data_IF_145509566804
#
_entry.id   IF_145509566804
#
_cell.length_a   1.000
_cell.length_b   1.000
_cell.length_c   1.000
_cell.angle_alpha   90.00
_cell.angle_beta   90.00
_cell.angle_gamma   90.00
#
_symmetry.space_group_name_H-M   'P 1'
#
loop_
_entity.id
_entity.type
_entity.pdbx_description
1 polymer ?
#
# COMPACT_ATOMS: atom_id res chain seq x y z
N UNK A 1 -21.29 -15.88 -17.59
CA UNK A 1 -19.48 -15.94 -17.01
C UNK A 1 -19.70 -16.88 -15.39
N UNK A 2 -18.65 -17.93 -15.74
CA UNK A 2 -18.40 -18.16 -14.02
C UNK A 2 -17.40 -17.74 -13.53
N UNK A 3 -17.41 -17.10 -12.38
CA UNK A 3 -16.78 -16.60 -11.38
C UNK A 3 -16.52 -17.20 -10.49
N UNK A 4 -15.10 -17.39 -9.93
CA UNK A 4 -14.90 -17.62 -8.18
C UNK A 4 -14.34 -16.65 -8.07
N UNK A 5 -15.00 -16.15 -6.33
CA UNK A 5 -14.13 -15.10 -5.37
C UNK A 5 -14.28 -15.94 -4.48
N UNK A 6 -12.49 -15.96 -3.90
CA UNK A 6 -11.70 -16.81 -3.11
C UNK A 6 -11.54 -16.16 -1.81
N UNK A 7 -11.58 -14.89 -2.09
CA UNK A 7 -11.44 -13.81 -1.16
C UNK A 7 -12.34 -13.12 -0.45
N UNK A 8 -12.49 -12.75 0.75
CA UNK A 8 -13.45 -11.60 0.99
C UNK A 8 -13.73 -10.17 0.21
N UNK A 9 -14.41 -9.96 -0.39
CA UNK A 9 -14.33 -8.59 -0.78
C UNK A 9 -15.88 -7.63 -0.39
N UNK A 10 -15.60 -6.53 -0.59
CA UNK A 10 -16.96 -5.81 -0.65
C UNK A 10 -18.24 -6.14 -1.17
N UNK A 11 -19.69 -7.06 -0.38
CA UNK A 11 -20.87 -7.53 -1.02
C UNK A 11 -21.28 -6.79 -1.78
N UNK A 12 -21.57 -5.47 -1.81
CA UNK A 12 -21.79 -4.82 -3.01
C UNK A 12 -20.77 -4.97 -4.77
N UNK A 13 -19.96 -5.43 -4.66
CA UNK A 13 -19.12 -6.38 -5.86
C UNK A 13 -19.65 -6.94 -6.30
N UNK A 14 -19.92 -8.26 -5.25
CA UNK A 14 -20.24 -9.26 -5.62
C UNK A 14 -21.82 -9.55 -6.32
N UNK A 15 -22.56 -8.55 -5.10
CA UNK A 15 -23.92 -8.12 -5.67
C UNK A 15 -24.14 -7.36 -7.48
N UNK A 16 -23.01 -6.63 -7.64
CA UNK A 16 -22.74 -6.11 -8.99
C UNK A 16 -22.73 -7.08 -10.41
N UNK A 17 -22.10 -8.17 -9.97
CA UNK A 17 -22.07 -9.18 -10.89
C UNK A 17 -23.36 -10.31 -10.85
N UNK A 18 -23.74 -10.34 -10.06
CA UNK A 18 -24.99 -11.13 -9.83
C UNK A 18 -25.76 -10.44 -10.83
N UNK A 19 -26.11 -9.43 -10.71
CA UNK A 19 -27.15 -8.34 -11.07
C UNK A 19 -26.92 -8.43 -12.75
N UNK A 20 -25.88 -8.72 -13.45
CA UNK A 20 -25.47 -8.60 -14.72
C UNK A 20 -25.58 -10.41 -15.12
N UNK A 21 -26.37 -11.15 -14.12
CA UNK A 21 -26.65 -12.45 -14.83
C UNK A 21 -25.32 -13.27 -14.93
N UNK A 22 -24.34 -13.13 -13.81
CA UNK A 22 -23.40 -13.88 -13.88
C UNK A 22 -23.32 -14.70 -12.61
N UNK A 23 -22.96 -15.81 -12.93
CA UNK A 23 -22.72 -17.05 -12.07
C UNK A 23 -21.62 -16.76 -10.90
N UNK A 24 -21.76 -16.45 -9.90
CA UNK A 24 -20.75 -16.25 -9.08
C UNK A 24 -20.62 -16.80 -7.72
N UNK A 25 -19.37 -18.01 -7.79
CA UNK A 25 -19.34 -18.69 -6.92
C UNK A 25 -18.60 -18.15 -5.95
N UNK A 26 -18.77 -18.42 -4.40
CA UNK A 26 -18.13 -17.52 -3.49
C UNK A 26 -17.04 -18.65 -2.64
N UNK A 27 -15.86 -18.99 -2.34
CA UNK A 27 -15.23 -19.89 -1.98
C UNK A 27 -14.44 -18.81 -0.88
N UNK A 28 -14.76 -18.36 -0.14
CA UNK A 28 -13.77 -17.49 0.87
C UNK A 28 -12.74 -18.71 1.99
N UNK A 29 -11.57 -18.72 1.62
CA UNK A 29 -10.70 -19.42 2.16
C UNK A 29 -10.56 -20.58 1.29
N UNK A 30 -10.77 -20.67 0.32
CA UNK A 30 -10.71 -22.34 -0.51
C UNK A 30 -9.02 -22.79 -0.60
N UNK A 31 -8.33 -24.01 -0.41
CA UNK A 31 -7.40 -24.34 -0.02
C UNK A 31 -6.85 -24.24 -1.59
N UNK A 32 -4.88 -23.99 -1.68
CA UNK A 32 -4.95 -23.69 -3.14
C UNK A 32 -5.03 -25.39 -3.73
N UNK A 33 -5.17 -26.87 -3.35
CA UNK A 33 -5.24 -28.02 -3.53
C UNK A 33 -6.94 -27.33 -4.43
N UNK A 34 -7.80 -27.20 -3.61
CA UNK A 34 -9.16 -27.59 -3.87
C UNK A 34 -9.56 -26.33 -5.19
N UNK A 35 -8.80 -24.91 -4.97
CA UNK A 35 -8.69 -24.22 -6.27
C UNK A 35 -8.26 -24.48 -7.66
N UNK A 36 -7.09 -25.26 -7.26
CA UNK A 36 -6.60 -26.03 -8.61
C UNK A 36 -7.68 -27.41 -9.31
N UNK A 37 -8.28 -27.80 -8.48
CA UNK A 37 -9.34 -29.15 -8.69
C UNK A 37 -10.29 -28.22 -9.28
N UNK A 38 -11.05 -27.28 -9.13
CA UNK A 38 -11.53 -26.36 -9.56
C UNK A 38 -11.96 -25.10 -10.79
N UNK A 39 -10.54 -24.78 -11.18
CA UNK A 39 -10.52 -23.61 -11.53
C UNK A 39 -11.07 -24.14 -13.32
N UNK A 40 -10.43 -24.71 -13.82
CA UNK A 40 -10.91 -25.38 -14.88
C UNK A 40 -12.34 -24.99 -15.51
N UNK A 41 -13.43 -24.70 -14.87
CA UNK A 41 -14.92 -24.34 -15.02
C UNK A 41 -14.87 -23.13 -14.54
N UNK A 42 -14.10 -22.25 -14.52
CA UNK A 42 -13.95 -21.02 -14.56
C UNK A 42 -13.86 -20.00 -15.64
N UNK A 43 -14.50 -18.89 -15.84
CA UNK A 43 -14.41 -17.68 -16.60
C UNK A 43 -13.57 -16.99 -15.99
N UNK A 44 -13.60 -16.07 -14.94
CA UNK A 44 -12.98 -15.47 -13.73
C UNK A 44 -12.83 -15.79 -13.03
N UNK A 45 -11.72 -15.48 -12.50
CA UNK A 45 -11.16 -15.22 -10.82
C UNK A 45 -11.06 -13.96 -9.93
N UNK A 46 -11.44 -13.99 -8.69
CA UNK A 46 -11.56 -12.77 -7.72
C UNK A 46 -10.74 -12.88 -6.78
N UNK A 47 -9.62 -12.24 -6.70
CA UNK A 47 -8.63 -12.63 -5.49
C UNK A 47 -8.24 -10.96 -4.95
N UNK A 48 -7.43 -11.42 -3.46
CA UNK A 48 -7.33 -10.51 -2.87
C UNK A 48 -5.86 -10.49 -2.80
N UNK A 49 -5.28 -10.92 -1.57
CA UNK A 49 -3.63 -11.10 -1.06
C UNK A 49 -3.75 -12.46 -0.50
N UNK A 50 -4.12 -13.62 -0.42
CA UNK A 50 -3.99 -14.21 0.15
C UNK A 50 -3.45 -15.58 -1.64
N UNK A 51 -4.59 -15.43 -2.12
CA UNK A 51 -4.44 -16.60 -3.23
C UNK A 51 -3.61 -16.32 -4.63
N UNK A 52 -2.98 -16.80 -4.25
CA UNK A 52 -1.52 -16.99 -5.61
C UNK A 52 -2.26 -17.22 -6.72
N UNK A 53 -2.44 -16.83 -7.58
CA UNK A 53 -2.73 -16.86 -8.91
C UNK A 53 -1.11 -17.04 -9.63
N UNK A 54 -0.54 -18.25 -9.59
CA UNK A 54 0.74 -18.59 -10.18
C UNK A 54 0.41 -19.68 -11.39
N UNK A 55 1.80 -19.83 -11.59
CA UNK A 55 1.88 -20.44 -13.01
C UNK A 55 0.74 -21.87 -13.31
N UNK A 56 1.42 -22.57 -11.84
CA UNK A 56 0.43 -24.05 -11.67
C UNK A 56 -0.91 -23.87 -12.11
N UNK A 57 -1.70 -22.74 -11.07
CA UNK A 57 -3.53 -22.59 -11.59
C UNK A 57 -3.88 -21.93 -12.70
N UNK A 58 -2.73 -21.34 -13.17
CA UNK A 58 -2.87 -20.63 -14.62
C UNK A 58 -2.85 -21.86 -15.61
N UNK A 59 -1.84 -22.86 -15.55
CA UNK A 59 -1.96 -23.93 -16.31
C UNK A 59 -2.95 -24.85 -16.69
N UNK A 60 -3.86 -24.91 -15.35
CA UNK A 60 -5.21 -25.29 -14.84
C UNK A 60 -6.16 -24.73 -15.58
N UNK A 61 -6.19 -23.49 -15.73
CA UNK A 61 -7.50 -22.39 -15.91
C UNK A 61 -7.80 -22.64 -17.45
N UNK A 62 -8.43 -23.89 -17.86
CA UNK A 62 -8.28 -23.91 -19.66
C UNK A 62 -9.11 -22.39 -19.85
N UNK A 63 -10.38 -22.26 -19.38
CA UNK A 63 -11.38 -21.44 -19.95
C UNK A 63 -11.03 -20.18 -18.98
N UNK A 64 -10.56 -19.69 -18.70
CA UNK A 64 -10.15 -18.73 -17.63
C UNK A 64 -9.58 -17.86 -18.57
N UNK A 65 -10.65 -16.34 -18.36
CA UNK A 65 -10.66 -15.16 -19.27
C UNK A 65 -10.17 -13.54 -18.99
N UNK A 66 -10.22 -13.65 -17.14
CA UNK A 66 -10.01 -12.04 -16.74
C UNK A 66 -9.48 -12.90 -14.92
N UNK A 67 -8.58 -12.20 -14.38
CA UNK A 67 -8.13 -12.17 -13.21
C UNK A 67 -8.13 -10.78 -12.78
N UNK A 68 -9.32 -10.62 -11.70
CA UNK A 68 -9.31 -9.56 -11.07
C UNK A 68 -8.88 -9.47 -9.83
N UNK A 69 -8.11 -8.65 -9.34
CA UNK A 69 -7.63 -8.08 -7.77
C UNK A 69 -8.25 -6.98 -7.08
N UNK A 70 -8.68 -6.97 -6.09
CA UNK A 70 -9.37 -6.62 -5.35
C UNK A 70 -8.61 -5.75 -4.27
N UNK A 71 -7.62 -5.00 -4.96
CA UNK A 71 -6.61 -4.47 -4.34
C UNK A 71 -5.59 -3.15 -5.55
N UNK A 72 -4.49 -2.98 -5.06
CA UNK A 72 -3.92 -1.58 -5.67
C UNK A 72 -3.08 -2.80 -6.54
N UNK A 73 -1.70 -3.56 -5.85
CA UNK A 73 -1.11 -3.95 -6.22
C UNK A 73 -1.40 -5.70 -7.22
N UNK A 74 -0.40 -6.84 -7.95
CA UNK A 74 -0.43 -7.55 -8.50
C UNK A 74 0.19 -8.72 -8.42
N UNK A 75 1.16 -8.33 -7.21
CA UNK A 75 2.25 -8.94 -6.52
C UNK A 75 2.13 -10.68 -6.40
N UNK A 76 0.67 -11.22 -6.20
CA UNK A 76 -0.16 -12.72 -6.09
C UNK A 76 0.03 -13.16 -7.30
N UNK A 77 0.28 -12.14 -8.31
CA UNK A 77 -0.69 -12.94 -9.93
C UNK A 77 0.59 -12.76 -10.61
N UNK A 78 0.68 -13.93 -11.12
CA UNK A 78 1.67 -14.48 -12.63
C UNK A 78 1.43 -13.71 -13.76
N UNK A 79 1.55 -11.95 -13.96
CA UNK A 79 1.02 -11.67 -15.13
C UNK A 79 1.56 -11.51 -16.19
N UNK A 80 2.75 -12.39 -16.35
CA UNK A 80 3.38 -12.73 -17.51
C UNK A 80 2.79 -14.00 -18.09
N UNK A 81 2.26 -15.06 -17.17
CA UNK A 81 1.71 -16.10 -17.42
C UNK A 81 0.21 -16.03 -18.05
N UNK A 82 -0.64 -14.95 -17.48
CA UNK A 82 -1.50 -14.80 -17.80
C UNK A 82 -1.40 -13.72 -19.25
N UNK A 83 -0.37 -13.17 -19.64
CA UNK A 83 -0.74 -12.17 -21.13
C UNK A 83 0.01 -13.28 -22.10
N UNK A 84 0.73 -14.72 -21.49
CA UNK A 84 1.10 -15.97 -22.86
C UNK A 84 -0.17 -16.58 -23.07
N UNK A 85 -1.09 -16.56 -22.01
CA UNK A 85 -2.49 -17.12 -22.08
C UNK A 85 -3.75 -16.70 -22.82
N UNK A 86 -3.81 -15.26 -23.04
CA UNK A 86 -4.71 -13.95 -23.22
C UNK A 86 -5.62 -14.09 -22.51
N UNK A 87 -5.29 -14.11 -21.02
CA UNK A 87 -5.74 -13.32 -19.67
C UNK A 87 -5.48 -12.56 -19.53
N UNK A 88 -6.97 -11.29 -19.28
CA UNK A 88 -6.30 -10.12 -18.57
C UNK A 88 -6.73 -10.04 -17.18
N UNK A 89 -5.61 -9.35 -16.72
CA UNK A 89 -5.45 -9.18 -15.50
C UNK A 89 -5.99 -7.25 -15.24
N UNK A 90 -6.44 -7.40 -14.40
CA UNK A 90 -7.49 -6.01 -13.65
C UNK A 90 -7.06 -6.29 -12.32
N UNK A 91 -7.24 -4.45 -11.54
CA UNK A 91 -7.12 -4.12 -10.29
C UNK A 91 -7.84 -3.55 -10.51
N UNK A 92 -7.46 -2.41 -8.77
CA UNK A 92 -8.06 -1.71 -8.47
C UNK A 92 -7.51 -0.29 -8.09
N UNK A 93 -6.75 0.53 -8.49
CA UNK A 93 -5.54 1.31 -8.16
C UNK A 93 -5.49 2.48 -7.35
N UNK A 94 -7.19 2.78 -7.32
CA UNK A 94 -7.38 3.97 -6.98
C UNK A 94 -8.29 3.76 -5.24
N UNK A 95 -8.77 2.30 -4.97
CA UNK A 95 -9.37 2.18 -4.14
C UNK A 95 -9.25 2.17 -2.70
N UNK A 96 -7.72 2.39 -2.21
CA UNK A 96 -7.31 2.30 -0.99
C UNK A 96 -6.70 3.70 -0.61
N UNK A 97 -6.60 4.77 -1.63
CA UNK A 97 -5.60 5.47 -1.70
C UNK A 97 -5.38 6.49 -0.24
N UNK A 98 -6.75 6.67 -0.07
CA UNK A 98 -7.71 7.66 1.33
C UNK A 98 -6.98 7.28 2.39
N UNK A 99 -7.11 5.54 2.78
CA UNK A 99 -7.10 4.38 3.82
C UNK A 99 -5.34 4.78 4.18
N UNK A 100 -5.10 4.03 3.23
CA UNK A 100 -3.40 3.89 3.07
C UNK A 100 -2.43 5.22 3.62
N UNK A 101 -3.33 6.64 3.02
CA UNK A 101 -2.86 8.20 3.15
C UNK A 101 -2.96 8.24 4.63
N UNK A 102 -4.35 8.06 5.25
CA UNK A 102 -4.11 8.12 6.31
C UNK A 102 -4.00 7.55 7.76
N UNK A 103 -3.82 6.00 7.34
CA UNK A 103 -3.02 5.06 7.94
C UNK A 103 -1.31 5.63 8.43
N UNK A 104 -0.79 5.62 7.50
CA UNK A 104 0.78 6.83 7.27
C UNK A 104 0.69 7.90 8.15
N UNK A 105 -0.34 8.88 8.04
CA UNK A 105 -0.25 9.99 9.03
C UNK A 105 -0.54 9.63 10.37
N UNK A 106 -1.65 8.95 10.83
CA UNK A 106 -1.97 8.07 11.97
C UNK A 106 -0.38 7.35 12.78
N UNK A 107 0.43 6.76 11.52
CA UNK A 107 1.76 6.34 12.06
C UNK A 107 2.81 7.07 12.78
N UNK A 108 2.85 8.23 11.83
CA UNK A 108 3.60 9.73 11.93
C UNK A 108 2.90 9.99 13.40
N UNK A 109 2.14 10.26 13.84
CA UNK A 109 1.50 10.49 15.08
C UNK A 109 1.78 9.73 15.94
N UNK A 110 1.73 8.12 16.21
CA UNK A 110 1.92 7.52 16.97
C UNK A 110 3.48 7.36 17.14
N UNK A 111 4.18 7.64 16.47
CA UNK A 111 5.74 7.79 16.27
C UNK A 111 6.25 8.69 17.18
N UNK A 112 5.13 9.91 16.64
CA UNK A 112 6.25 11.15 17.44
C UNK A 112 5.57 11.62 18.72
N UNK A 113 4.50 10.84 19.54
CA UNK A 113 3.97 11.05 20.59
C UNK A 113 3.55 9.33 21.69
N UNK A 114 4.09 8.76 21.26
CA UNK A 114 4.23 7.27 21.83
C UNK A 114 2.92 7.03 22.20
N UNK A 115 1.33 7.01 21.49
CA UNK A 115 0.05 6.50 21.76
C UNK A 115 0.26 5.05 22.21
N UNK A 116 0.54 3.87 20.42
CA UNK A 116 0.08 2.56 21.15
C UNK A 116 1.27 2.44 22.80
N UNK A 117 2.28 2.45 23.10
CA UNK A 117 3.01 2.55 24.03
C UNK A 117 2.17 3.03 25.27
N UNK A 118 2.17 4.45 25.47
CA UNK A 118 1.11 4.86 26.33
C UNK A 118 -0.20 4.02 27.00
N UNK A 119 -1.03 3.87 25.65
CA UNK A 119 -1.97 2.85 25.24
C UNK A 119 -2.00 1.53 26.16
N UNK A 120 -0.71 0.98 25.83
CA UNK A 120 -0.21 -0.56 26.70
C UNK A 120 -0.14 -0.71 27.81
N UNK A 121 0.62 0.36 27.97
CA UNK A 121 0.92 0.76 29.57
C UNK A 121 0.05 1.09 30.50
N UNK A 122 -0.92 2.11 30.08
CA UNK A 122 -2.75 2.45 30.35
C UNK A 122 -3.23 1.08 30.76
N UNK A 123 -3.57 0.06 29.56
CA UNK A 123 -3.96 -1.28 29.62
C UNK A 123 -3.74 -2.16 30.72
N UNK A 124 -2.22 -2.03 31.06
CA UNK A 124 -1.63 -2.88 32.98
C UNK A 124 -1.51 -2.03 33.52
N UNK A 125 -2.31 -0.59 33.94
CA UNK A 125 -2.58 0.05 35.24
C UNK A 125 -0.82 1.09 35.36
N UNK A 126 -0.42 0.65 34.42
CA UNK A 126 1.17 1.16 34.61
C UNK A 126 1.06 2.31 33.84
N UNK A 127 0.37 3.47 33.43
CA UNK A 127 0.19 4.90 33.32
C UNK A 127 1.01 6.03 33.97
N UNK A 128 2.34 6.07 32.97
CA UNK A 128 3.45 7.23 33.96
C UNK A 128 3.59 8.12 32.82
N UNK A 129 2.86 9.75 33.21
CA UNK A 129 2.87 10.45 31.85
C UNK A 129 4.05 10.60 31.66
N UNK A 130 5.08 10.82 32.56
CA UNK A 130 6.27 11.25 32.24
C UNK A 130 7.54 10.32 31.29
N UNK A 131 6.60 9.53 31.67
CA UNK A 131 7.71 8.30 30.72
C UNK A 131 7.15 8.12 29.39
N UNK A 132 6.45 8.92 28.68
CA UNK A 132 5.25 9.30 27.26
C UNK A 132 5.23 10.83 27.07
N UNK A 133 6.75 11.31 27.23
CA UNK A 133 6.56 12.57 26.53
C UNK A 133 6.99 12.48 25.06
N UNK A 134 6.05 13.11 24.46
CA UNK A 134 6.73 13.04 22.67
C UNK A 134 7.10 14.49 22.43
N UNK A 135 6.85 13.99 20.83
CA UNK A 135 7.75 15.38 20.36
C UNK A 135 6.45 16.17 19.22
N UNK A 136 6.50 17.76 19.48
CA UNK A 136 5.19 17.91 18.50
C UNK A 136 5.76 17.78 16.89
N UNK A 137 4.99 17.62 15.97
CA UNK A 137 5.18 17.54 14.66
C UNK A 137 5.52 19.15 13.93
N UNK A 138 4.87 19.54 14.35
CA UNK A 138 4.68 21.52 13.82
C UNK A 138 6.29 21.51 13.42
N UNK A 139 6.52 22.17 12.71
CA UNK A 139 7.78 23.26 12.12
C UNK A 139 8.86 22.00 11.91
N UNK A 140 8.62 20.82 12.39
CA UNK A 140 9.30 19.58 11.53
C UNK A 140 9.61 19.11 10.21
N UNK A 141 10.50 19.19 9.68
CA UNK A 141 10.64 18.56 8.11
C UNK A 141 10.06 17.24 8.08
N UNK A 142 9.15 16.70 6.82
CA UNK A 142 8.55 15.44 6.57
C UNK A 142 8.71 14.95 5.08
N UNK A 143 10.06 14.27 5.33
CA UNK A 143 10.97 13.87 3.88
C UNK A 143 9.22 12.72 3.15
N UNK A 144 9.62 12.69 2.01
CA UNK A 144 7.96 11.85 1.42
C UNK A 144 8.69 11.33 0.08
N UNK A 145 9.11 9.95 0.22
CA UNK A 145 9.42 8.86 -0.83
C UNK A 145 8.52 8.42 -1.74
N UNK A 146 8.29 9.51 -2.90
CA UNK A 146 7.08 8.67 -4.13
C UNK A 146 6.01 10.16 -3.92
N UNK A 147 5.69 10.73 -4.70
CA UNK A 147 5.11 11.87 -4.55
C UNK A 147 3.77 11.56 -5.83
N UNK A 148 3.60 10.31 -5.56
CA UNK A 148 2.21 9.43 -6.33
C UNK A 148 0.90 9.88 -5.82
N UNK A 149 0.18 8.63 -6.37
CA UNK A 149 -1.24 9.03 -5.43
C UNK A 149 -1.53 9.48 -3.78
N UNK A 150 -1.10 8.52 -3.29
CA UNK A 150 -0.61 8.29 -1.73
C UNK A 150 -0.02 9.20 -0.85
N UNK A 151 1.13 9.61 -1.80
CA UNK A 151 2.43 10.31 -1.17
C UNK A 151 1.79 11.89 -1.51
N UNK A 152 0.88 12.36 -2.42
CA UNK A 152 0.16 13.41 -2.53
C UNK A 152 -0.76 13.84 -1.14
N UNK A 153 -1.57 12.61 -0.86
CA UNK A 153 -2.44 12.96 0.19
C UNK A 153 -1.70 13.34 1.25
N UNK A 154 -0.77 12.37 1.49
CA UNK A 154 0.15 12.64 2.67
C UNK A 154 0.99 14.00 2.75
N UNK A 155 1.53 14.39 1.70
CA UNK A 155 1.82 15.61 2.20
C UNK A 155 0.89 16.66 2.21
N UNK A 156 0.28 16.71 1.31
CA UNK A 156 -1.24 17.67 2.14
C UNK A 156 -1.90 17.86 3.17
N UNK A 157 -1.71 16.42 3.87
CA UNK A 157 -2.39 16.12 5.57
C UNK A 157 -1.37 16.62 6.22
N UNK A 158 0.40 15.93 5.86
CA UNK A 158 1.45 16.66 7.10
C UNK A 158 1.83 18.06 6.92
N UNK A 159 1.69 18.80 5.91
CA UNK A 159 1.30 19.97 5.55
C UNK A 159 0.02 21.03 6.10
N UNK A 160 -0.43 20.41 6.31
CA UNK A 160 -2.09 20.74 6.72
C UNK A 160 -1.79 20.82 8.39
N UNK A 161 -0.87 20.02 9.08
CA UNK A 161 -0.82 20.07 10.47
C UNK A 161 0.73 20.81 10.62
N UNK A 162 1.42 21.51 9.48
CA UNK A 162 2.17 22.77 9.73
C UNK A 162 3.82 21.60 9.85
N UNK A 163 3.49 20.68 9.20
CA UNK A 163 5.26 20.13 9.10
C UNK A 163 5.41 20.90 7.42
N UNK A 164 7.05 20.83 7.47
CA UNK A 164 7.99 21.58 6.29
C UNK A 164 8.07 20.35 5.87
N UNK A 165 7.09 19.69 3.94
CA UNK A 165 7.22 18.73 3.22
C UNK A 165 8.18 18.97 2.26
N UNK A 166 9.11 17.98 2.19
CA UNK A 166 10.00 17.31 1.18
C UNK A 166 10.01 16.65 0.87
N UNK A 167 9.79 15.80 -1.03
CA UNK A 167 10.02 14.81 -1.22
C UNK A 167 10.92 14.70 -2.32
N UNK A 168 11.02 13.58 -2.67
CA UNK A 168 11.84 12.88 -3.77
C UNK A 168 10.84 11.77 -4.30
N UNK A 169 10.89 12.32 -6.16
CA UNK A 169 10.39 11.23 -6.85
C UNK A 169 11.14 11.45 -8.12
N UNK A 170 11.89 10.42 -8.69
CA UNK A 170 12.38 10.67 -10.07
C UNK A 170 11.28 10.40 -11.33
N UNK A 171 10.51 10.05 -10.95
CA UNK A 171 9.74 10.01 -12.14
C UNK A 171 7.95 11.07 -12.13
N UNK A 172 8.14 12.08 -11.40
CA UNK A 172 7.13 12.95 -11.15
C UNK A 172 7.53 14.23 -11.70
N UNK A 173 6.93 15.01 -12.20
CA UNK A 173 6.79 16.44 -13.06
C UNK A 173 7.22 17.68 -12.06
N UNK A 174 8.23 18.52 -12.41
CA UNK A 174 8.52 19.38 -10.96
C UNK A 174 6.76 20.68 -11.08
N UNK A 175 6.15 20.74 -12.15
CA UNK A 175 5.07 20.88 -11.82
C UNK A 175 3.63 20.40 -11.03
N UNK A 176 3.86 18.92 -10.97
CA UNK A 176 3.62 18.21 -9.60
C UNK A 176 3.63 18.32 -8.41
N UNK A 177 5.34 18.86 -7.86
CA UNK A 177 5.59 19.68 -6.62
C UNK A 177 5.18 20.72 -6.64
N UNK A 178 5.38 21.49 -7.38
CA UNK A 178 4.72 23.19 -7.28
C UNK A 178 3.15 23.04 -6.89
N UNK A 179 2.43 22.34 -7.62
CA UNK A 179 0.93 22.26 -7.48
C UNK A 179 0.20 21.85 -6.19
N UNK A 180 1.76 20.66 -5.70
CA UNK A 180 1.19 20.63 -3.97
C UNK A 180 1.41 21.72 -3.52
N UNK A 181 2.83 21.89 -3.50
CA UNK A 181 3.06 22.69 -2.22
C UNK A 181 4.27 22.22 -1.85
N UNK A 182 5.16 21.62 -2.66
CA UNK A 182 6.17 20.39 -1.78
C UNK A 182 7.25 20.68 -2.08
N UNK A 183 8.52 20.76 -1.39
CA UNK A 183 9.97 21.20 -2.12
C UNK A 183 10.25 20.22 -2.62
N UNK A 184 11.15 19.72 -3.48
CA UNK A 184 11.97 19.04 -4.46
C UNK A 184 13.21 18.60 -4.06
N UNK A 185 13.59 17.19 -3.93
CA UNK A 185 14.55 16.97 -3.38
C UNK A 185 15.22 15.94 -4.69
N UNK A 186 16.28 16.57 -5.45
CA UNK A 186 16.94 16.15 -6.75
C UNK A 186 17.51 14.98 -6.44
N UNK A 187 17.97 14.88 -5.10
CA UNK A 187 18.20 13.19 -4.19
C UNK A 187 17.80 12.56 -3.48
N UNK A 188 17.90 11.29 -3.35
CA UNK A 188 17.22 11.03 -1.78
C UNK A 188 17.55 11.22 -0.69
N UNK A 189 19.38 11.48 -1.00
CA UNK A 189 19.99 11.82 0.11
C UNK A 189 19.70 13.26 0.28
N UNK A 190 19.61 14.40 -0.16
CA UNK A 190 19.11 15.45 0.24
C UNK A 190 17.86 15.59 0.73
N UNK A 191 16.75 14.85 0.40
CA UNK A 191 15.66 14.14 1.59
C UNK A 191 15.93 13.80 2.73
N UNK A 192 16.74 13.07 2.87
CA UNK A 192 16.80 11.74 4.09
C UNK A 192 17.51 12.53 5.09
N UNK A 193 19.16 13.35 4.42
CA UNK A 193 19.94 14.32 5.93
C UNK A 193 18.67 15.68 6.85
N UNK A 194 17.63 16.23 5.76
CA UNK A 194 16.58 17.14 6.57
C UNK A 194 15.36 16.29 6.73
N UNK A 195 15.30 15.29 7.13
CA UNK A 195 13.93 14.82 7.39
C UNK A 195 13.70 14.34 8.98
N UNK A 196 12.71 14.41 9.90
CA UNK A 196 12.89 14.31 11.04
C UNK A 196 11.17 13.21 11.09
N UNK A 197 10.74 13.05 10.23
CA UNK A 197 9.86 11.79 9.43
C UNK A 197 10.34 11.84 7.99
N UNK A 198 10.27 10.24 7.85
CA UNK A 198 10.22 9.83 6.25
C UNK A 198 9.18 9.30 6.09
N UNK A 199 8.59 9.02 4.92
CA UNK A 199 7.25 8.75 4.53
C UNK A 199 7.52 7.23 3.37
N UNK A 200 7.34 6.22 3.18
CA UNK A 200 7.52 5.52 2.05
C UNK A 200 6.16 5.23 1.34
N UNK A 201 5.87 5.83 -0.15
CA UNK A 201 4.68 5.62 -0.87
C UNK A 201 5.18 5.40 -2.16
N UNK A 202 6.51 4.40 -2.26
CA UNK A 202 6.71 3.50 -3.72
C UNK A 202 6.04 2.35 -4.26
N UNK A 203 6.13 2.14 -5.52
CA UNK A 203 5.55 0.43 -5.23
C UNK A 203 6.97 0.11 -5.21
N UNK A 204 6.57 -1.67 -4.86
CA UNK A 204 7.79 -2.43 -4.99
C UNK A 204 8.32 -3.20 -6.17
N UNK A 205 9.30 -2.62 -6.23
CA UNK A 205 10.36 -2.86 -7.35
C UNK A 205 11.68 -3.75 -7.12
N UNK A 206 12.35 -3.87 -8.13
CA UNK A 206 14.14 -4.54 -8.00
C UNK A 206 14.43 -2.81 -7.04
N UNK A 207 14.57 -1.09 -7.64
CA UNK A 207 14.95 -0.14 -7.49
C UNK A 207 14.55 0.40 -6.16
N UNK A 208 13.44 -0.05 -6.01
CA UNK A 208 12.89 0.14 -4.33
C UNK A 208 13.03 -0.73 -2.96
N UNK A 209 13.05 -2.13 -3.40
CA UNK A 209 13.47 -2.99 -2.43
C UNK A 209 14.77 -3.20 -1.70
N UNK A 210 14.54 -2.63 0.00
CA UNK A 210 15.87 -2.40 -0.07
C UNK A 210 16.68 -1.26 0.20
N UNK A 211 15.47 -0.34 -0.64
CA UNK A 211 15.87 1.41 -1.00
C UNK A 211 17.00 2.02 0.59
N UNK A 212 15.62 1.74 1.80
CA UNK A 212 16.35 2.44 3.16
C UNK A 212 17.41 1.14 3.79
N UNK A 213 18.53 1.10 3.12
CA UNK A 213 20.02 0.20 4.02
C UNK A 213 20.13 1.17 4.98
N UNK A 214 21.44 0.54 5.66
CA UNK A 214 22.11 0.86 6.61
C UNK A 214 23.52 2.21 6.10
N UNK A 215 23.48 2.34 5.09
CA UNK A 215 24.00 3.28 4.18
C UNK A 215 23.04 4.82 4.51
N UNK A 216 21.92 4.66 3.86
CA UNK A 216 20.42 5.54 4.31
C UNK A 216 20.28 5.85 5.51
N UNK A 217 20.39 4.87 6.39
CA UNK A 217 20.18 5.33 7.83
C UNK A 217 21.09 6.23 8.53
N UNK A 218 22.37 5.79 7.74
CA UNK A 218 23.59 6.44 8.64
C UNK A 218 23.62 7.93 8.26
N UNK A 219 23.08 8.24 7.41
CA UNK A 219 22.86 9.88 6.77
C UNK A 219 21.60 10.48 7.71
N UNK A 220 20.75 9.42 7.67
CA UNK A 220 19.82 10.04 8.43
C UNK A 220 20.02 11.13 9.67
N UNK A 221 19.28 11.94 10.41
CA UNK A 221 19.43 12.88 11.31
C UNK A 221 19.11 11.70 12.55
N UNK A 222 19.73 12.49 13.77
CA UNK A 222 19.55 11.67 14.73
C UNK A 222 17.99 11.63 15.44
N UNK A 223 17.00 10.42 15.44
CA UNK A 223 16.01 10.07 15.97
C UNK A 223 15.13 10.14 14.95
N UNK A 224 15.42 10.29 13.88
CA UNK A 224 14.81 10.17 12.60
C UNK A 224 13.17 8.91 12.68
N UNK A 225 12.10 9.11 12.15
CA UNK A 225 11.41 8.43 12.16
C UNK A 225 10.75 8.05 11.28
N UNK A 226 10.28 6.88 10.72
CA UNK A 226 10.27 6.07 9.57
C UNK A 226 8.95 5.35 9.40
N UNK A 227 8.14 5.95 8.51
CA UNK A 227 6.93 5.26 7.80
C UNK A 227 6.70 4.33 6.86
N UNK A 228 6.19 3.28 6.95
CA UNK A 228 6.34 2.56 5.77
C UNK A 228 4.74 1.63 5.51
N UNK A 229 3.83 2.48 4.40
CA UNK A 229 2.85 2.09 4.52
C UNK A 229 2.82 2.11 2.86
N UNK A 230 3.64 1.64 2.18
CA UNK A 230 3.36 1.26 0.94
C UNK A 230 3.01 0.19 0.83
#
# INVERSE_FOLDING_TARGET
>A
MKIIVTERIAEEGIQHLKDRGHDVDVRYGISPDELLGVIENYDAIIVRSVTKVNAELLERAKNLKVVGRAGNGIDNIDVSTCTRKGIIVVNTPESNIMAAAELAVGHAFCLFRNIPQANAAARRGEFRRNLFIGNELQDKTAGIIGLGRIGTIVARKLKGIGMRVVAYDPYITDEKFRKNGVIKCETLDELLVQSDLITIHTPKTEETYGMIGERELSICKDGVRIVNAA
#
